data_IF_470778798940
#
_entry.id   IF_470778798940
#
_cell.length_a   1.000
_cell.length_b   1.000
_cell.length_c   1.000
_cell.angle_alpha   90.00
_cell.angle_beta   90.00
_cell.angle_gamma   90.00
#
_symmetry.space_group_name_H-M   'P 1'
#
loop_
_entity.id
_entity.type
_entity.pdbx_description
1 polymer ?
#
# COMPACT_ATOMS: atom_id res chain seq x y z
N UNK A 1 28.01 -43.21 32.89
CA UNK A 1 27.33 -43.51 34.05
C UNK A 1 26.15 -42.89 34.23
N UNK A 2 25.24 -43.35 33.74
CA UNK A 2 24.19 -44.87 34.23
C UNK A 2 23.75 -44.19 35.65
N UNK A 3 22.66 -44.03 36.15
CA UNK A 3 21.94 -44.66 37.10
C UNK A 3 20.70 -44.02 37.01
N UNK A 4 19.35 -44.59 36.71
CA UNK A 4 18.56 -45.59 37.16
C UNK A 4 17.55 -44.79 37.98
N UNK A 5 16.20 -45.08 37.22
CA UNK A 5 15.05 -45.29 37.70
C UNK A 5 15.10 -46.00 39.75
N UNK A 6 13.71 -47.14 40.40
CA UNK A 6 12.30 -45.41 40.49
C UNK A 6 11.14 -46.08 41.45
N UNK A 7 9.67 -46.15 41.55
CA UNK A 7 8.98 -46.73 42.02
C UNK A 7 8.79 -45.27 43.44
N UNK A 8 7.12 -45.23 43.11
CA UNK A 8 5.96 -46.31 43.27
C UNK A 8 5.43 -45.83 44.34
N UNK A 9 4.13 -45.38 44.83
CA UNK A 9 3.65 -46.44 46.17
C UNK A 9 1.93 -45.50 45.59
N UNK A 10 0.95 -46.83 46.02
CA UNK A 10 -0.58 -46.87 45.87
C UNK A 10 -0.80 -46.33 47.16
N UNK A 11 -2.64 -46.15 46.66
CA UNK A 11 -3.62 -46.04 48.04
C UNK A 11 -4.67 -46.05 47.03
N UNK A 12 -5.60 -46.80 46.69
CA UNK A 12 -6.82 -47.51 47.19
C UNK A 12 -7.71 -47.05 48.29
N UNK A 13 -9.17 -46.75 47.71
CA UNK A 13 -10.23 -47.03 48.47
C UNK A 13 -11.89 -46.86 47.61
N UNK A 14 -12.38 -48.27 47.23
CA UNK A 14 -13.47 -48.69 46.88
C UNK A 14 -14.38 -48.27 47.65
N UNK A 15 -15.88 -48.49 47.37
CA UNK A 15 -16.77 -49.43 47.73
C UNK A 15 -17.94 -49.25 46.76
N UNK A 16 -18.85 -50.12 46.01
CA UNK A 16 -19.76 -51.06 46.17
C UNK A 16 -20.88 -49.80 46.52
N UNK A 17 -22.30 -50.04 45.42
CA UNK A 17 -22.83 -51.12 44.99
C UNK A 17 -24.27 -51.08 45.00
N UNK A 18 -25.20 -50.87 43.66
CA UNK A 18 -26.28 -51.24 43.89
C UNK A 18 -26.93 -51.28 42.45
N UNK A 19 -27.85 -52.66 42.83
CA UNK A 19 -28.71 -53.63 41.74
C UNK A 19 -30.27 -52.99 41.52
N UNK A 20 -30.75 -52.58 40.25
CA UNK A 20 -32.19 -52.94 40.45
C UNK A 20 -32.41 -53.34 38.69
N UNK A 21 -32.67 -54.60 38.59
CA UNK A 21 -34.01 -54.64 37.13
C UNK A 21 -34.97 -54.02 37.64
N UNK A 22 -35.72 -53.24 36.62
CA UNK A 22 -37.30 -53.06 36.36
C UNK A 22 -37.47 -53.44 34.91
N UNK A 23 -38.89 -54.16 34.63
CA UNK A 23 -39.40 -54.84 33.77
C UNK A 23 -39.62 -53.65 32.44
N UNK A 24 -39.99 -53.99 31.29
CA UNK A 24 -40.68 -54.00 30.01
C UNK A 24 -41.86 -52.79 30.27
N UNK A 25 -41.65 -51.44 29.26
CA UNK A 25 -43.23 -50.83 28.80
C UNK A 25 -42.86 -50.61 27.62
N UNK A 26 -43.54 -50.87 26.30
CA UNK A 26 -43.73 -50.86 24.80
C UNK A 26 -44.35 -49.69 24.93
N UNK A 27 -44.04 -48.95 24.73
CA UNK A 27 -45.08 -47.82 23.79
C UNK A 27 -44.58 -47.40 22.51
N UNK A 28 -45.26 -47.19 21.73
CA UNK A 28 -46.00 -47.09 20.51
C UNK A 28 -45.68 -45.51 20.59
N UNK A 29 -45.07 -44.99 19.64
CA UNK A 29 -45.79 -43.60 19.17
C UNK A 29 -44.76 -43.54 17.88
N UNK A 30 -45.48 -42.69 16.77
CA UNK A 30 -45.59 -42.82 15.60
C UNK A 30 -44.43 -41.49 14.93
N UNK A 31 -43.48 -42.49 14.25
CA UNK A 31 -42.58 -41.51 13.83
C UNK A 31 -42.88 -41.01 12.73
N UNK A 32 -43.62 -39.63 12.53
CA UNK A 32 -44.00 -38.63 11.53
C UNK A 32 -42.31 -38.23 10.70
N UNK A 33 -42.35 -39.49 9.00
CA UNK A 33 -41.91 -39.31 8.33
C UNK A 33 -41.04 -37.91 8.29
N UNK A 34 -40.04 -36.55 8.91
CA UNK A 34 -39.92 -35.68 8.37
C UNK A 34 -38.70 -35.78 7.08
N UNK A 35 -39.50 -35.64 6.11
CA UNK A 35 -39.25 -35.22 4.31
C UNK A 35 -37.26 -34.95 4.84
N UNK A 36 -36.26 -35.18 4.25
CA UNK A 36 -35.31 -34.67 4.47
C UNK A 36 -35.31 -33.66 3.24
N UNK A 37 -35.82 -33.73 2.61
CA UNK A 37 -35.69 -32.54 1.41
C UNK A 37 -36.19 -30.98 1.90
N UNK A 38 -37.04 -31.18 2.48
CA UNK A 38 -37.62 -29.61 3.75
C UNK A 38 -36.31 -28.69 4.48
N UNK A 39 -35.26 -29.69 4.75
CA UNK A 39 -34.58 -29.33 5.59
C UNK A 39 -32.97 -28.97 4.58
N UNK A 40 -32.87 -29.18 3.75
CA UNK A 40 -31.73 -28.85 2.23
C UNK A 40 -32.57 -27.14 1.98
N UNK A 41 -33.47 -27.05 1.86
CA UNK A 41 -33.85 -25.58 1.30
C UNK A 41 -33.94 -24.30 2.13
N UNK A 42 -34.64 -24.98 3.45
CA UNK A 42 -33.98 -23.75 4.86
C UNK A 42 -32.68 -23.68 5.00
N UNK A 43 -31.77 -24.48 5.06
CA UNK A 43 -30.74 -24.01 5.00
C UNK A 43 -29.87 -23.65 3.93
N UNK A 44 -30.17 -23.77 2.46
CA UNK A 44 -29.42 -22.93 1.35
C UNK A 44 -29.80 -21.94 1.82
N UNK A 45 -30.98 -21.56 1.97
CA UNK A 45 -31.92 -19.55 1.92
C UNK A 45 -31.25 -19.12 3.09
N UNK A 46 -31.02 -19.99 4.26
CA UNK A 46 -30.49 -18.83 5.67
C UNK A 46 -29.29 -18.62 5.28
N UNK A 47 -28.10 -19.47 4.62
CA UNK A 47 -26.56 -19.21 4.49
C UNK A 47 -26.66 -18.22 2.63
N UNK A 48 -27.51 -18.07 1.73
CA UNK A 48 -27.69 -17.03 0.65
C UNK A 48 -28.28 -15.59 1.77
N UNK A 49 -29.09 -15.89 2.51
CA UNK A 49 -29.52 -14.75 3.47
C UNK A 49 -27.99 -13.70 4.02
N UNK A 50 -27.16 -14.43 4.95
CA UNK A 50 -26.41 -14.28 5.86
C UNK A 50 -25.33 -14.26 4.72
N UNK A 51 -25.00 -14.28 3.37
CA UNK A 51 -23.84 -13.85 2.21
C UNK A 51 -24.69 -12.83 2.21
N UNK A 52 -25.52 -12.14 1.50
CA UNK A 52 -26.11 -11.20 1.30
C UNK A 52 -26.64 -10.07 2.48
N UNK A 53 -26.40 -10.08 3.46
CA UNK A 53 -25.95 -9.54 4.38
C UNK A 53 -24.97 -9.41 4.90
N UNK A 54 -24.14 -10.00 4.90
CA UNK A 54 -22.23 -9.77 4.48
C UNK A 54 -21.99 -8.77 3.44
N UNK A 55 -22.79 -9.18 2.28
CA UNK A 55 -22.32 -8.24 1.26
C UNK A 55 -23.23 -6.58 1.12
N UNK A 56 -24.11 -6.29 2.04
CA UNK A 56 -24.74 -5.19 2.21
C UNK A 56 -23.93 -4.92 3.35
N UNK A 57 -23.84 -5.11 4.65
CA UNK A 57 -22.75 -4.56 5.23
C UNK A 57 -21.30 -4.28 5.09
N UNK A 58 -20.96 -4.84 4.05
CA UNK A 58 -19.52 -4.58 3.36
C UNK A 58 -19.53 -3.47 2.22
N UNK A 59 -20.71 -3.18 1.51
CA UNK A 59 -21.16 -2.10 1.05
C UNK A 59 -21.60 -1.12 1.96
N UNK A 60 -22.34 -1.46 3.01
CA UNK A 60 -22.60 0.12 3.91
C UNK A 60 -21.70 0.84 4.87
N UNK A 61 -20.01 0.03 4.60
CA UNK A 61 -18.75 0.68 5.55
C UNK A 61 -18.00 1.69 4.29
N UNK A 62 -18.88 1.99 3.27
CA UNK A 62 -17.97 2.99 2.39
C UNK A 62 -19.05 4.19 2.50
N UNK A 63 -19.62 4.45 3.11
CA UNK A 63 -20.36 5.83 2.89
C UNK A 63 -19.24 7.04 3.59
N UNK A 64 -18.58 7.71 2.82
CA UNK A 64 -17.81 8.46 2.67
C UNK A 64 -17.40 8.96 1.55
N UNK A 65 -17.92 9.72 0.87
CA UNK A 65 -17.84 10.69 -0.09
C UNK A 65 -18.41 10.63 -1.65
N UNK A 66 -19.17 11.18 -1.94
CA UNK A 66 -19.49 11.22 -3.31
C UNK A 66 -18.79 11.50 -4.16
N UNK A 67 -17.82 10.75 -4.36
CA UNK A 67 -16.56 10.83 -5.49
C UNK A 67 -17.13 10.58 -6.82
N UNK A 68 -17.32 11.98 -6.99
CA UNK A 68 -17.24 12.35 -8.75
C UNK A 68 -16.11 11.54 -8.89
N UNK A 69 -16.48 11.20 -10.68
CA UNK A 69 -15.33 10.40 -11.02
C UNK A 69 -13.95 11.56 -10.92
N UNK A 70 -12.98 12.17 -10.04
CA UNK A 70 -11.65 12.46 -10.37
C UNK A 70 -11.72 12.35 -12.03
N UNK A 71 -11.45 13.95 -12.87
CA UNK A 71 -11.12 13.74 -13.66
C UNK A 71 -9.77 13.55 -13.67
N UNK A 72 -9.29 12.27 -14.51
CA UNK A 72 -7.85 11.53 -14.66
C UNK A 72 -7.32 13.07 -15.06
N UNK A 73 -6.05 12.76 -15.01
CA UNK A 73 -4.85 13.87 -14.80
C UNK A 73 -3.87 13.12 -16.12
N UNK A 74 -3.58 14.07 -16.96
CA UNK A 74 -2.79 13.44 -18.12
C UNK A 74 -1.18 13.55 -17.20
N UNK A 75 -0.65 12.30 -17.39
CA UNK A 75 0.57 11.83 -16.15
C UNK A 75 1.73 12.83 -17.04
N UNK A 76 1.60 12.54 -18.70
CA UNK A 76 2.91 12.98 -18.92
C UNK A 76 3.02 14.55 -18.78
N UNK A 77 1.65 15.37 -19.43
CA UNK A 77 1.74 16.54 -19.15
C UNK A 77 1.82 17.54 -17.76
N UNK A 78 1.40 16.56 -16.88
CA UNK A 78 1.54 17.16 -15.64
C UNK A 78 3.30 17.33 -15.23
N UNK A 79 3.87 15.38 -15.83
CA UNK A 79 5.49 16.02 -15.05
C UNK A 79 6.14 17.15 -16.60
N UNK A 80 5.68 16.85 -17.48
CA UNK A 80 6.54 18.28 -18.32
C UNK A 80 6.11 19.45 -18.10
N UNK A 81 5.01 20.16 -17.51
CA UNK A 81 4.65 20.91 -16.82
C UNK A 81 5.69 21.66 -15.40
N UNK A 82 5.70 20.41 -14.54
CA UNK A 82 6.89 20.14 -13.32
C UNK A 82 8.38 20.89 -13.98
N UNK A 83 8.75 20.01 -14.70
CA UNK A 83 9.69 20.21 -15.10
C UNK A 83 10.22 21.29 -15.83
N UNK A 84 9.24 22.14 -16.86
CA UNK A 84 9.27 23.09 -18.04
C UNK A 84 10.59 24.41 -16.93
N UNK A 85 9.73 24.65 -15.76
CA UNK A 85 10.25 25.68 -14.80
C UNK A 85 11.38 25.44 -14.35
N UNK A 86 11.98 24.44 -14.75
CA UNK A 86 13.89 24.06 -14.28
C UNK A 86 14.62 24.87 -15.67
N UNK A 87 15.63 25.57 -14.44
CA UNK A 87 16.72 26.67 -14.88
C UNK A 87 18.14 26.38 -14.06
N UNK A 88 18.90 26.39 -14.49
CA UNK A 88 20.47 26.52 -14.40
C UNK A 88 20.36 27.41 -13.07
N UNK A 89 19.31 28.74 -13.19
CA UNK A 89 19.65 29.63 -11.95
C UNK A 89 18.65 29.42 -11.09
N UNK A 90 17.80 28.51 -11.01
CA UNK A 90 16.44 27.79 -10.27
C UNK A 90 17.52 27.16 -9.16
N UNK A 91 16.94 27.91 -7.95
CA UNK A 91 17.44 27.46 -6.41
C UNK A 91 17.65 25.73 -6.35
N UNK A 92 18.78 25.55 -5.81
CA UNK A 92 18.67 23.69 -5.06
C UNK A 92 19.02 24.05 -4.02
N UNK A 93 18.19 23.43 -2.64
CA UNK A 93 18.69 23.53 -1.22
C UNK A 93 19.30 22.10 -0.86
N UNK A 94 20.45 22.01 -0.52
CA UNK A 94 21.30 20.77 0.00
C UNK A 94 20.45 19.98 0.91
N UNK A 95 19.98 18.63 0.75
CA UNK A 95 19.09 18.48 1.51
C UNK A 95 20.12 17.70 3.10
N UNK A 96 19.91 17.73 4.57
CA UNK A 96 20.34 17.06 5.24
C UNK A 96 20.54 15.30 5.16
N UNK A 97 21.43 14.47 5.80
CA UNK A 97 21.49 13.39 5.88
C UNK A 97 20.09 12.89 6.69
N UNK A 98 19.70 13.41 7.56
CA UNK A 98 17.79 13.09 8.03
C UNK A 98 17.28 13.58 6.95
N UNK A 99 17.09 14.54 6.45
CA UNK A 99 15.79 14.87 5.59
C UNK A 99 16.01 13.45 4.28
N UNK A 100 17.28 13.30 3.23
CA UNK A 100 17.36 12.09 2.79
C UNK A 100 16.92 10.69 2.84
N UNK A 101 17.38 10.41 4.54
CA UNK A 101 16.92 8.79 5.34
C UNK A 101 15.30 9.03 5.79
N UNK A 102 14.88 10.64 6.12
CA UNK A 102 13.45 10.44 6.01
C UNK A 102 12.41 10.28 4.77
N UNK A 103 12.58 10.75 3.77
CA UNK A 103 12.32 10.82 2.26
C UNK A 103 12.10 8.93 2.02
N UNK A 104 13.61 8.73 2.07
CA UNK A 104 13.86 7.20 1.61
C UNK A 104 12.96 5.71 2.24
N UNK A 105 12.87 6.55 3.55
CA UNK A 105 12.12 5.72 4.52
C UNK A 105 10.82 5.90 4.00
N UNK A 106 10.45 6.96 4.20
CA UNK A 106 8.70 6.84 3.77
C UNK A 106 8.88 6.74 2.03
N UNK A 107 9.51 6.37 1.40
CA UNK A 107 9.33 5.65 -0.13
C UNK A 107 8.96 4.23 0.26
N UNK A 108 10.10 3.47 1.23
CA UNK A 108 9.66 2.41 1.51
C UNK A 108 8.84 2.00 2.69
N UNK A 109 8.27 2.83 3.00
CA UNK A 109 6.86 2.11 3.72
C UNK A 109 5.55 2.40 2.76
N UNK A 110 5.76 3.24 1.26
CA UNK A 110 4.36 2.96 0.18
C UNK A 110 5.06 1.86 -0.30
N UNK A 111 6.08 1.18 -0.35
CA UNK A 111 6.32 -0.07 -1.22
C UNK A 111 6.10 -1.44 -0.04
N UNK A 112 6.11 -0.93 0.97
CA UNK A 112 5.36 -2.18 1.47
C UNK A 112 3.69 -1.87 2.22
N UNK A 113 2.93 -0.99 1.36
CA UNK A 113 1.93 -1.24 1.71
C UNK A 113 1.33 -0.15 2.83
N UNK A 114 2.07 0.36 3.79
CA UNK A 114 2.19 1.28 4.73
C UNK A 114 1.80 2.95 4.68
N UNK A 115 0.90 3.01 3.87
CA UNK A 115 0.38 4.22 3.41
C UNK A 115 0.22 5.57 3.97
N UNK A 116 -0.42 4.95 5.22
CA UNK A 116 -0.73 6.31 6.74
C UNK A 116 0.52 6.87 7.28
N UNK A 117 1.33 5.74 7.56
CA UNK A 117 2.67 5.93 8.43
C UNK A 117 3.94 6.48 7.08
N UNK A 118 3.41 6.37 6.09
CA UNK A 118 4.25 6.76 5.18
C UNK A 118 3.40 8.47 4.71
N UNK A 119 2.29 8.81 4.68
CA UNK A 119 1.79 10.14 4.57
C UNK A 119 2.16 10.95 6.15
N UNK A 120 2.08 10.34 6.95
CA UNK A 120 2.59 10.91 8.76
C UNK A 120 3.86 11.78 8.34
N UNK A 121 4.94 10.38 7.78
CA UNK A 121 6.40 11.00 7.38
C UNK A 121 6.77 11.93 6.80
N UNK A 122 6.01 12.15 5.60
CA UNK A 122 5.81 13.16 4.51
C UNK A 122 5.53 14.01 4.66
N UNK A 123 4.40 14.29 5.21
CA UNK A 123 3.80 15.78 5.85
C UNK A 123 4.89 16.37 6.83
N UNK A 124 5.53 15.68 7.66
CA UNK A 124 6.68 15.98 8.38
C UNK A 124 7.79 16.48 7.65
N UNK A 125 8.06 16.95 6.97
CA UNK A 125 8.84 16.65 5.83
C UNK A 125 8.68 17.92 5.03
N UNK A 126 7.26 18.40 4.71
CA UNK A 126 7.00 19.46 3.46
C UNK A 126 6.35 18.50 2.10
N UNK A 127 6.40 17.47 2.28
CA UNK A 127 6.04 16.63 1.10
C UNK A 127 4.43 16.50 1.01
N UNK A 128 3.93 16.36 0.08
CA UNK A 128 2.46 16.15 0.16
C UNK A 128 2.88 14.62 -0.85
N UNK A 129 1.69 13.44 -0.11
CA UNK A 129 1.13 12.40 -0.67
C UNK A 129 0.12 12.18 -1.39
N UNK A 130 0.18 12.27 -2.42
CA UNK A 130 -1.68 12.17 -3.25
C UNK A 130 -1.64 11.11 -4.26
N UNK A 131 -2.88 10.41 -4.17
CA UNK A 131 -3.17 9.18 -5.46
C UNK A 131 -3.75 10.50 -6.68
N UNK A 132 -3.27 10.05 -8.02
CA UNK A 132 -3.75 10.90 -9.28
C UNK A 132 -3.98 9.17 -9.93
N UNK A 133 -4.83 9.36 -11.24
CA UNK A 133 -5.16 8.63 -12.10
C UNK A 133 -4.60 9.23 -13.24
N UNK A 134 -4.33 8.55 -13.78
CA UNK A 134 -3.58 9.04 -15.44
C UNK A 134 -4.78 8.86 -16.34
N UNK A 135 -5.18 9.67 -17.02
CA UNK A 135 -6.22 10.11 -17.98
C UNK A 135 -5.71 8.96 -19.23
N UNK A 136 -4.67 8.43 -19.55
CA UNK A 136 -3.88 7.97 -21.20
C UNK A 136 -4.59 6.51 -20.63
N UNK A 137 -4.47 6.00 -19.51
CA UNK A 137 -4.24 4.44 -18.93
C UNK A 137 -5.00 3.99 -18.35
N UNK A 138 -5.88 5.27 -16.93
CA UNK A 138 -6.36 4.77 -16.17
C UNK A 138 -5.99 4.14 -14.70
N UNK A 139 -4.67 4.20 -14.81
CA UNK A 139 -3.43 3.73 -14.08
C UNK A 139 -3.58 4.56 -12.81
N UNK A 140 -3.63 4.26 -11.38
CA UNK A 140 -3.68 4.96 -10.68
C UNK A 140 -1.88 4.68 -10.29
N UNK A 141 -1.39 6.13 -9.12
CA UNK A 141 -0.05 6.39 -8.91
C UNK A 141 -0.74 7.15 -7.83
N UNK A 142 0.70 6.69 -6.66
CA UNK A 142 0.76 7.51 -5.63
C UNK A 142 2.10 8.56 -6.25
N UNK A 143 1.58 9.71 -5.90
CA UNK A 143 2.69 10.89 -6.32
C UNK A 143 2.89 11.28 -5.07
N UNK A 144 4.10 12.06 -4.12
CA UNK A 144 5.08 12.05 -3.73
C UNK A 144 5.91 13.40 -4.37
N UNK A 145 4.86 14.35 -3.90
CA UNK A 145 5.68 16.02 -4.66
C UNK A 145 6.05 17.31 -2.88
N UNK A 146 7.23 17.71 -3.27
CA UNK A 146 7.91 18.93 -2.23
C UNK A 146 6.87 19.68 -2.40
N UNK A 147 6.47 20.25 -0.88
CA UNK A 147 5.04 21.07 -1.27
C UNK A 147 5.56 22.55 -1.42
N UNK A 148 6.79 22.64 -1.24
CA UNK A 148 7.92 23.77 -1.52
C UNK A 148 7.81 24.10 -3.20
N UNK A 149 7.37 23.16 -3.93
CA UNK A 149 8.21 22.97 -5.71
C UNK A 149 7.03 24.84 -5.69
N UNK A 150 5.84 25.34 -5.36
CA UNK A 150 4.82 26.63 -6.26
C UNK A 150 5.67 27.48 -5.47
N UNK A 151 6.53 27.14 -4.43
CA UNK A 151 7.31 28.46 -3.81
C UNK A 151 8.01 29.41 -4.23
N UNK A 152 8.05 30.56 -3.83
CA UNK A 152 9.59 31.40 -4.39
C UNK A 152 10.95 31.05 -4.78
N UNK A 153 10.98 30.10 -3.74
CA UNK A 153 12.13 29.44 -3.91
C UNK A 153 11.97 27.48 -3.29
N UNK A 154 12.05 26.59 -4.56
CA UNK A 154 12.01 25.37 -4.42
C UNK A 154 12.93 25.21 -3.57
N UNK A 155 13.30 24.06 -3.08
CA UNK A 155 14.07 23.45 -2.40
C UNK A 155 14.62 21.77 -3.58
N UNK A 156 14.24 22.03 -4.70
CA UNK A 156 14.50 21.04 -5.86
C UNK A 156 14.38 19.03 -5.55
N UNK A 157 13.84 19.04 -4.51
CA UNK A 157 14.21 17.43 -3.79
C UNK A 157 13.56 16.26 -5.28
N UNK A 158 12.97 17.10 -5.92
CA UNK A 158 12.20 16.02 -7.19
C UNK A 158 10.89 15.76 -6.63
N UNK A 159 10.40 14.45 -7.38
CA UNK A 159 9.12 13.91 -7.11
C UNK A 159 9.42 12.25 -7.31
N UNK A 160 8.60 11.59 -6.97
CA UNK A 160 8.51 10.69 -6.91
C UNK A 160 6.96 9.76 -7.46
N UNK A 161 7.11 8.63 -8.12
CA UNK A 161 5.53 8.29 -8.39
C UNK A 161 5.68 6.80 -8.60
N UNK A 162 4.43 6.07 -7.86
CA UNK A 162 4.18 4.67 -7.49
C UNK A 162 3.30 3.71 -8.51
N UNK A 163 3.47 3.33 -8.93
CA UNK A 163 2.23 2.31 -9.88
C UNK A 163 1.34 1.32 -8.33
N UNK A 164 0.40 2.12 -8.76
CA UNK A 164 -0.56 1.28 -7.33
C UNK A 164 -1.21 0.19 -8.17
N UNK A 165 -0.96 -0.30 -8.88
CA UNK A 165 -2.23 -1.72 -9.96
C UNK A 165 -1.06 -2.92 -9.04
N UNK A 166 0.34 -2.67 -9.14
CA UNK A 166 0.68 -3.98 -8.75
C UNK A 166 2.63 -3.66 -8.13
N UNK A 167 2.35 -4.64 -7.03
CA UNK A 167 3.60 -4.69 -6.12
C UNK A 167 4.37 -3.72 -7.04
N UNK A 168 6.11 -3.02 -6.63
CA UNK A 168 6.65 -2.60 -7.51
C UNK A 168 7.93 -3.39 -7.57
N UNK A 169 8.43 -3.71 -9.07
CA UNK A 169 9.24 -4.80 -9.43
C UNK A 169 10.09 -3.55 -10.15
N UNK A 170 10.42 -3.14 -10.26
CA UNK A 170 11.30 -2.03 -11.18
C UNK A 170 11.21 -0.21 -11.00
N UNK A 171 12.29 0.05 -11.36
CA UNK A 171 12.29 1.41 -11.31
C UNK A 171 12.69 2.34 -12.66
N UNK A 172 12.50 3.53 -12.94
CA UNK A 172 13.21 4.21 -13.82
C UNK A 172 13.33 5.68 -13.34
N UNK A 173 14.78 6.06 -13.55
CA UNK A 173 15.34 7.55 -12.66
C UNK A 173 15.28 8.75 -13.87
N UNK A 174 14.97 9.41 -13.25
CA UNK A 174 15.24 11.07 -14.03
C UNK A 174 15.85 11.66 -13.88
N UNK A 175 17.33 11.77 -14.11
CA UNK A 175 18.57 12.38 -13.08
C UNK A 175 18.27 13.82 -13.89
N UNK A 176 18.93 14.22 -14.87
CA UNK A 176 18.27 15.61 -15.85
C UNK A 176 17.42 15.90 -16.47
N UNK A 177 16.29 15.96 -15.76
CA UNK A 177 15.23 16.91 -16.80
C UNK A 177 15.30 18.05 -17.11
N UNK A 178 14.72 18.40 -18.29
CA UNK A 178 15.11 19.22 -19.21
C UNK A 178 16.20 19.68 -19.67
N UNK A 179 17.24 19.05 -18.85
CA UNK A 179 19.34 19.03 -19.59
C UNK A 179 19.30 17.78 -20.86
N UNK A 180 18.54 16.82 -20.66
CA UNK A 180 18.32 15.88 -21.04
C UNK A 180 17.29 15.88 -22.12
N UNK A 181 17.76 15.95 -23.56
CA UNK A 181 16.76 15.74 -24.09
C UNK A 181 15.53 14.74 -23.77
N UNK A 182 13.87 15.58 -24.03
CA UNK A 182 12.84 14.28 -23.62
C UNK A 182 12.96 13.39 -22.76
N UNK A 183 13.81 13.35 -22.00
CA UNK A 183 14.12 12.21 -20.58
C UNK A 183 12.77 11.89 -19.67
N UNK A 184 11.96 13.07 -19.88
CA UNK A 184 10.69 12.88 -19.05
C UNK A 184 9.71 12.43 -19.18
N UNK A 185 9.31 12.56 -20.93
CA UNK A 185 8.20 11.90 -21.88
C UNK A 185 8.91 10.71 -21.92
N UNK A 186 9.96 10.03 -22.04
CA UNK A 186 10.58 9.26 -22.27
C UNK A 186 10.63 7.82 -20.78
N UNK A 187 10.88 8.80 -19.47
CA UNK A 187 10.64 7.97 -18.61
C UNK A 187 9.19 7.66 -18.07
N UNK A 188 7.70 8.72 -18.58
CA UNK A 188 6.80 8.52 -18.49
C UNK A 188 6.32 7.24 -19.57
N UNK A 189 6.48 7.29 -20.82
CA UNK A 189 6.74 6.09 -22.00
C UNK A 189 6.78 4.81 -20.99
N UNK A 190 8.40 4.71 -20.52
CA UNK A 190 8.96 3.85 -19.54
C UNK A 190 7.82 3.47 -18.25
N UNK A 191 7.17 3.84 -17.42
CA UNK A 191 5.85 3.96 -16.67
C UNK A 191 4.90 2.96 -17.06
N UNK A 192 4.33 3.80 -18.29
CA UNK A 192 3.32 3.09 -18.88
C UNK A 192 3.21 1.70 -19.25
N UNK A 193 4.11 1.77 -19.62
CA UNK A 193 4.58 0.61 -20.76
C UNK A 193 4.42 -0.75 -19.74
N UNK A 194 4.19 -0.89 -18.54
CA UNK A 194 4.49 -1.88 -17.43
C UNK A 194 3.82 -2.09 -16.18
N UNK A 195 3.03 -2.81 -15.76
CA UNK A 195 2.37 -2.54 -14.14
C UNK A 195 3.79 -2.43 -13.15
N UNK A 196 3.68 -1.60 -12.24
CA UNK A 196 4.45 -2.13 -11.03
C UNK A 196 5.93 -1.30 -11.00
N UNK A 197 5.58 0.00 -11.60
CA UNK A 197 6.76 0.69 -12.29
C UNK A 197 6.93 1.82 -11.03
N UNK A 198 8.62 2.34 -10.53
CA UNK A 198 8.37 3.77 -9.74
C UNK A 198 9.41 4.36 -10.80
N UNK A 199 8.98 5.93 -10.72
CA UNK A 199 9.53 6.43 -11.27
C UNK A 199 9.94 7.87 -10.20
N UNK A 200 11.25 8.13 -10.86
CA UNK A 200 12.16 8.73 -9.41
C UNK A 200 12.61 10.17 -10.59
N UNK A 201 12.03 11.15 -10.46
CA UNK A 201 12.30 12.39 -11.27
C UNK A 201 13.49 13.73 -10.22
N UNK A 202 14.05 14.23 -10.82
CA UNK A 202 14.78 14.97 -10.33
C UNK A 202 14.13 16.19 -9.96
N UNK A 203 14.25 17.44 -8.75
CA UNK A 203 13.57 18.40 -8.72
C UNK A 203 14.02 19.88 -9.30
N UNK A 204 15.27 19.80 -9.73
CA UNK A 204 15.93 20.86 -10.39
C UNK A 204 16.79 20.58 -11.58
N UNK A 205 17.18 21.63 -12.32
CA UNK A 205 18.12 21.76 -13.67
C UNK A 205 19.57 20.87 -13.19
N UNK A 206 20.42 20.22 -13.62
CA UNK A 206 21.70 19.76 -13.04
C UNK A 206 22.93 20.77 -12.62
N UNK A 207 22.62 21.86 -13.00
CA UNK A 207 23.15 22.80 -12.68
C UNK A 207 22.99 24.20 -11.69
N UNK A 208 21.76 23.68 -11.10
CA UNK A 208 21.32 24.51 -10.21
C UNK A 208 22.09 24.52 -8.76
N UNK A 209 22.11 25.48 -8.30
CA UNK A 209 22.76 25.15 -6.54
C UNK A 209 23.96 25.25 -6.55
N UNK A 210 24.42 25.67 -5.45
CA UNK A 210 26.17 26.34 -5.37
C UNK A 210 26.59 25.03 -5.95
N UNK A 211 27.75 25.14 -6.92
CA UNK A 211 28.89 24.13 -7.74
C UNK A 211 27.59 23.24 -8.12
N UNK A 212 26.51 22.96 -8.97
CA UNK A 212 26.01 22.18 -9.48
C UNK A 212 25.88 20.87 -8.18
N UNK A 213 25.10 21.35 -7.26
CA UNK A 213 24.96 20.61 -6.22
C UNK A 213 23.24 19.91 -6.09
N UNK A 214 23.04 19.98 -7.76
CA UNK A 214 21.61 19.54 -8.40
C UNK A 214 22.30 18.45 -9.36
N UNK A 215 23.41 18.53 -9.70
CA UNK A 215 23.60 17.33 -10.65
C UNK A 215 23.93 15.81 -9.73
N UNK A 216 22.84 15.09 -9.56
CA UNK A 216 22.23 14.07 -8.82
C UNK A 216 22.77 13.18 -10.09
N UNK A 217 23.16 12.81 -10.97
CA UNK A 217 24.12 11.93 -11.94
C UNK A 217 25.52 11.64 -10.89
N UNK A 218 26.11 13.03 -10.50
CA UNK A 218 27.23 13.00 -9.97
C UNK A 218 27.47 13.06 -8.77
N UNK A 219 26.26 13.74 -8.02
CA UNK A 219 25.84 13.93 -6.64
C UNK A 219 25.35 12.78 -5.78
N UNK A 220 26.15 12.13 -4.63
CA UNK A 220 25.92 10.97 -3.67
C UNK A 220 24.61 11.52 -2.72
N UNK A 221 24.52 12.68 -2.35
CA UNK A 221 24.54 13.29 -1.46
C UNK A 221 22.56 14.32 -1.81
N UNK A 222 21.80 14.17 -2.43
CA UNK A 222 20.62 14.37 -2.94
C UNK A 222 19.40 13.48 -2.75
N UNK A 223 18.17 13.63 -2.20
CA UNK A 223 17.10 12.89 -2.05
C UNK A 223 16.99 12.06 -3.21
N UNK A 224 17.40 12.40 -4.01
CA UNK A 224 17.18 11.63 -5.65
C UNK A 224 17.65 10.44 -5.43
N UNK A 225 19.02 10.33 -5.04
CA UNK A 225 20.11 9.39 -4.61
C UNK A 225 20.10 8.39 -3.91
N UNK A 226 18.98 8.80 -2.73
CA UNK A 226 18.70 8.13 -1.71
C UNK A 226 17.12 7.00 -1.95
N UNK A 227 16.66 7.55 -2.87
CA UNK A 227 15.50 6.68 -3.36
C UNK A 227 15.70 6.21 -4.20
#
# INVERSE_FOLDING_TARGET
>A
MRADRPRNTTHAARKTSSVARKTVLRKTSAAARKNPLVIGLAALTAVAALLTAVLVIRAESDEDGNSTPTAGVDLERRITDYTARFGADTGYLEPRRADRQAVARAVGLLLDGHRDQAAARLDGLDFDLRTITDSATGRRYAEIADRTETGPTPRGWGRVYIDLSAPARWSVQIPHPVADARTEQLGVGVLRGSPGGVLVLAGAHRDAGVGDAADVAHRRYTVFAAV
#
